data_IF_777224250395
#
_entry.id   IF_777224250395
#
_cell.length_a   1.000
_cell.length_b   1.000
_cell.length_c   1.000
_cell.angle_alpha   90.00
_cell.angle_beta   90.00
_cell.angle_gamma   90.00
#
_symmetry.space_group_name_H-M   'P 1'
#
loop_
_entity.id
_entity.type
_entity.pdbx_description
1 polymer ?
#
# COMPACT_ATOMS: atom_id res chain seq x y z
N UNK A 1 -8.69 -5.00 -13.94
CA UNK A 1 -8.67 -3.49 -13.12
C UNK A 1 -7.23 -3.23 -14.09
N UNK A 2 -7.67 -1.78 -14.69
CA UNK A 2 -6.61 -1.04 -15.19
C UNK A 2 -5.58 -0.19 -13.83
N UNK A 3 -4.71 0.16 -14.50
CA UNK A 3 -3.51 1.11 -13.61
C UNK A 3 -4.77 2.71 -13.06
N UNK A 4 -5.10 3.52 -14.37
CA UNK A 4 -6.01 4.23 -13.40
C UNK A 4 -7.36 3.77 -12.25
N UNK A 5 -7.96 2.96 -12.79
CA UNK A 5 -9.07 2.06 -11.62
C UNK A 5 -8.50 1.95 -10.19
N UNK A 6 -7.35 1.05 -10.37
CA UNK A 6 -6.60 1.24 -9.27
C UNK A 6 -6.27 2.30 -8.48
N UNK A 7 -5.43 3.38 -9.37
CA UNK A 7 -4.94 4.75 -9.00
C UNK A 7 -6.21 5.33 -8.02
N UNK A 8 -7.09 5.40 -8.74
CA UNK A 8 -8.91 5.68 -7.75
C UNK A 8 -9.25 5.35 -7.13
N UNK A 9 -8.73 4.09 -6.96
CA UNK A 9 -9.53 3.52 -5.36
C UNK A 9 -8.39 3.06 -4.19
N UNK A 10 -7.12 3.93 -4.44
CA UNK A 10 -5.81 3.36 -3.55
C UNK A 10 -5.56 5.02 -3.68
N UNK A 11 -5.94 6.47 -3.63
CA UNK A 11 -5.21 7.41 -3.53
C UNK A 11 -4.44 8.17 -2.73
N UNK A 12 -4.03 7.10 -1.90
CA UNK A 12 -2.33 7.09 -0.83
C UNK A 12 -1.78 6.65 -1.23
N UNK A 13 -1.71 6.04 -2.56
CA UNK A 13 -0.48 5.54 -3.54
C UNK A 13 -0.37 6.15 -5.03
N UNK A 14 1.14 5.99 -5.33
CA UNK A 14 0.83 6.47 -6.54
C UNK A 14 1.84 5.04 -6.92
N UNK A 15 1.20 4.46 -8.37
CA UNK A 15 1.24 2.79 -9.10
C UNK A 15 1.64 3.43 -10.04
N UNK A 16 2.45 2.43 -10.84
CA UNK A 16 3.26 2.36 -11.66
C UNK A 16 3.62 0.67 -12.18
N UNK A 17 3.59 0.34 -13.75
CA UNK A 17 4.17 -0.90 -14.63
C UNK A 17 5.55 -0.61 -14.43
N UNK A 18 6.29 -1.45 -13.90
CA UNK A 18 8.30 -1.43 -14.17
C UNK A 18 7.87 -1.86 -16.26
N UNK A 19 8.65 -1.33 -16.75
CA UNK A 19 9.02 -1.75 -18.41
C UNK A 19 10.48 -1.99 -18.36
N UNK A 20 10.28 -3.21 -19.16
CA UNK A 20 11.32 -4.34 -20.29
C UNK A 20 11.49 -4.11 -20.82
N UNK A 21 12.67 -4.51 -21.80
CA UNK A 21 12.85 -4.76 -22.88
C UNK A 21 11.99 -5.83 -23.86
N UNK A 22 11.56 -6.16 -22.67
CA UNK A 22 10.26 -7.56 -23.38
C UNK A 22 9.21 -7.26 -23.18
N UNK A 23 8.71 -5.77 -22.74
CA UNK A 23 7.51 -5.17 -22.88
C UNK A 23 7.13 -5.24 -20.97
N UNK A 24 6.09 -4.57 -20.65
CA UNK A 24 5.61 -4.56 -19.97
C UNK A 24 5.68 -5.25 -18.66
N UNK A 25 6.37 -5.20 -17.19
CA UNK A 25 6.85 -5.85 -16.17
C UNK A 25 5.69 -5.59 -15.01
N UNK A 26 6.39 -5.99 -13.54
CA UNK A 26 5.21 -5.99 -12.40
C UNK A 26 4.89 -4.68 -12.17
N UNK A 27 3.77 -4.80 -11.63
CA UNK A 27 3.66 -3.53 -11.26
C UNK A 27 3.99 -3.47 -9.69
N UNK A 28 3.76 -1.96 -9.44
CA UNK A 28 4.52 -1.57 -8.11
C UNK A 28 3.29 -0.22 -7.56
N UNK A 29 3.46 -0.40 -6.06
CA UNK A 29 2.87 0.91 -5.79
C UNK A 29 3.43 1.63 -4.51
N UNK A 30 3.98 2.86 -4.47
CA UNK A 30 4.51 3.34 -2.87
C UNK A 30 3.77 4.98 -2.71
N UNK A 31 4.02 4.86 -1.08
CA UNK A 31 2.98 5.70 -0.25
C UNK A 31 3.55 6.77 -0.55
N UNK A 32 2.09 7.71 -1.16
CA UNK A 32 2.57 8.90 -1.44
C UNK A 32 2.17 9.92 0.18
N UNK A 33 3.55 10.84 -0.23
CA UNK A 33 3.75 11.84 0.69
C UNK A 33 3.85 11.36 2.47
N UNK A 34 4.37 9.90 2.48
CA UNK A 34 4.37 9.78 3.65
C UNK A 34 5.16 8.63 3.60
N UNK A 35 5.96 9.13 5.21
CA UNK A 35 6.96 7.92 5.33
C UNK A 35 6.83 7.14 6.52
N UNK A 36 6.88 5.91 6.91
CA UNK A 36 6.42 5.71 7.58
C UNK A 36 7.87 5.18 8.71
N UNK A 37 6.71 5.26 10.15
CA UNK A 37 8.01 4.69 11.65
C UNK A 37 8.42 3.54 11.51
N UNK A 38 9.76 3.27 12.76
CA UNK A 38 10.11 1.93 12.67
C UNK A 38 8.94 1.36 12.95
N UNK A 39 8.24 1.65 14.02
CA UNK A 39 6.74 0.72 14.44
C UNK A 39 6.13 0.69 13.53
N UNK A 40 5.56 0.99 12.30
CA UNK A 40 5.24 1.15 11.90
C UNK A 40 5.79 -0.05 10.47
N UNK A 41 6.80 0.02 10.24
CA UNK A 41 7.40 -0.95 9.13
C UNK A 41 7.26 -2.40 10.11
N UNK A 42 7.39 -2.51 11.47
CA UNK A 42 7.88 -3.28 12.44
C UNK A 42 6.21 -4.22 12.51
N UNK A 43 5.26 -3.60 12.21
CA UNK A 43 3.69 -3.76 12.19
C UNK A 43 3.73 -4.70 10.57
N UNK A 44 4.45 -4.32 10.26
CA UNK A 44 3.89 -4.85 8.63
C UNK A 44 3.65 -3.88 7.44
N UNK A 45 3.82 -2.79 7.94
CA UNK A 45 3.82 -1.95 6.69
C UNK A 45 4.51 -1.81 5.81
N UNK A 46 4.75 -1.46 4.43
CA UNK A 46 5.69 -1.23 3.17
C UNK A 46 5.23 0.10 2.87
N UNK A 47 6.48 0.76 2.59
CA UNK A 47 6.83 1.53 1.69
C UNK A 47 5.95 1.70 0.08
N UNK A 48 6.81 0.69 -0.15
CA UNK A 48 6.34 0.14 -1.66
C UNK A 48 6.40 -1.22 -1.77
N UNK A 49 4.70 -1.32 -2.48
CA UNK A 49 4.54 -2.82 -2.62
C UNK A 49 4.89 -2.91 -4.12
N UNK A 50 4.44 -4.43 -4.21
CA UNK A 50 4.77 -5.16 -5.57
C UNK A 50 3.76 -6.49 -5.94
N UNK A 51 3.52 -6.43 -7.06
CA UNK A 51 2.64 -7.63 -7.63
C UNK A 51 2.84 -7.95 -9.48
N UNK A 52 2.83 -9.18 -9.70
CA UNK A 52 3.05 -9.53 -10.87
C UNK A 52 1.98 -9.40 -11.64
N UNK A 53 1.03 -9.05 -11.35
CA UNK A 53 -0.20 -8.61 -11.98
C UNK A 53 -0.68 -7.60 -11.02
N UNK A 54 -2.29 -6.65 -11.71
CA UNK A 54 -2.92 -5.97 -11.28
C UNK A 54 -3.74 -6.58 -10.42
N UNK A 55 -4.25 -7.93 -10.06
CA UNK A 55 -4.52 -8.51 -9.17
C UNK A 55 -3.79 -8.41 -7.84
N UNK A 56 -2.44 -9.01 -8.06
CA UNK A 56 -1.74 -9.33 -7.04
C UNK A 56 -1.24 -8.31 -6.58
N UNK A 57 -1.06 -7.03 -7.45
CA UNK A 57 -1.03 -5.81 -6.32
C UNK A 57 -2.23 -5.04 -6.08
N UNK A 58 -3.32 -5.35 -6.13
CA UNK A 58 -4.71 -4.78 -5.07
C UNK A 58 -4.83 -5.96 -4.24
N UNK A 59 -4.43 -7.34 -3.88
CA UNK A 59 -4.15 -8.23 -2.53
C UNK A 59 -3.74 -7.41 -2.04
N UNK A 60 -2.19 -6.72 -2.31
CA UNK A 60 -1.08 -6.46 -1.12
C UNK A 60 -1.62 -5.08 -0.94
N UNK A 61 -2.18 -4.20 -1.72
CA UNK A 61 -2.74 -3.21 -1.25
C UNK A 61 -3.69 -3.30 -0.39
N UNK A 62 -4.72 -4.12 -0.27
CA UNK A 62 -5.66 -4.38 0.71
C UNK A 62 -5.37 -5.01 2.05
N UNK A 63 -4.32 -5.91 1.93
CA UNK A 63 -3.41 -6.16 3.04
C UNK A 63 -2.38 -5.11 3.59
N UNK A 64 -1.88 -4.34 3.19
CA UNK A 64 -1.75 -2.71 4.18
C UNK A 64 -2.81 -1.93 4.13
N UNK A 65 -3.95 -1.82 3.71
CA UNK A 65 -5.08 -1.02 4.25
C UNK A 65 -5.52 -1.96 5.47
N UNK A 66 -6.05 -3.41 5.72
CA UNK A 66 -5.81 -4.09 6.85
C UNK A 66 -5.17 -3.92 8.28
N UNK A 67 -3.88 -3.49 7.79
CA UNK A 67 -2.39 -3.57 8.99
C UNK A 67 -2.49 -2.06 9.09
N UNK A 68 -2.78 -1.37 8.51
CA UNK A 68 -2.87 0.36 8.68
C UNK A 68 -4.57 0.54 9.55
N UNK A 69 -5.28 -0.32 9.49
CA UNK A 69 -6.55 0.19 10.00
C UNK A 69 -6.32 -0.45 11.68
N UNK A 70 -5.81 -1.52 11.56
CA UNK A 70 -5.91 -2.04 12.93
C UNK A 70 -4.78 -1.23 13.70
N UNK A 71 -3.75 -0.70 12.97
CA UNK A 71 -2.86 0.16 13.67
C UNK A 71 -3.76 1.55 14.19
N UNK A 72 -4.53 2.13 13.40
CA UNK A 72 -5.18 3.03 13.60
C UNK A 72 -6.27 3.17 14.75
N UNK A 73 -6.69 1.94 14.85
CA UNK A 73 -7.65 1.58 15.98
C UNK A 73 -6.73 1.25 17.58
N UNK A 74 -5.84 0.46 17.31
CA UNK A 74 -4.98 0.83 18.60
C UNK A 74 -4.23 2.18 19.01
N UNK A 75 -4.05 2.83 18.57
CA UNK A 75 -3.70 4.04 18.26
C UNK A 75 -4.89 5.22 19.08
N UNK A 76 -6.13 4.72 18.60
CA UNK A 76 -7.43 5.29 19.24
C UNK A 76 -7.44 4.80 20.98
N UNK A 77 -7.58 3.85 20.92
CA UNK A 77 -7.67 3.34 22.47
C UNK A 77 -7.00 3.62 23.42
N UNK A 78 -5.75 3.78 22.88
CA UNK A 78 -4.69 4.92 23.74
C UNK A 78 -4.82 5.95 23.38
N UNK A 79 -5.55 6.46 23.32
CA UNK A 79 -5.58 8.06 23.21
C UNK A 79 -6.74 8.37 23.94
N UNK A 80 -7.45 7.29 24.38
CA UNK A 80 -9.27 7.63 25.08
C UNK A 80 -8.56 8.20 26.35
N UNK A 81 -9.17 9.27 27.30
CA UNK A 81 -8.76 9.20 28.76
C UNK A 81 -9.84 8.92 29.49
N UNK A 82 -9.55 7.81 30.55
CA UNK A 82 -10.46 7.56 31.41
C UNK A 82 -11.74 8.83 31.79
#
# INVERSE_FOLDING_TARGET
MDLEQIAAKYPGWVIWRGASEAGPGAWYATRRGTSLSYEQLNAGLEQTVCGDDASALVVELERQAKIAARLAAEQGAKGRPR
#
